data_IF_457497752031
#
_entry.id   IF_457497752031
#
_cell.length_a   1.000
_cell.length_b   1.000
_cell.length_c   1.000
_cell.angle_alpha   90.00
_cell.angle_beta   90.00
_cell.angle_gamma   90.00
#
_symmetry.space_group_name_H-M   'P 1'
#
loop_
_entity.id
_entity.type
_entity.pdbx_description
1 polymer ?
#
# COMPACT_ATOMS: atom_id res chain seq x y z
N UNK A 1 0.93 -14.25 -8.81
CA UNK A 1 1.03 -13.15 -9.55
C UNK A 1 0.13 -13.44 -10.67
N UNK A 2 -0.95 -13.01 -10.77
CA UNK A 2 -2.19 -12.50 -11.45
C UNK A 2 -1.83 -12.21 -13.22
N UNK A 3 -1.47 -12.46 -13.99
CA UNK A 3 -0.81 -11.88 -14.99
C UNK A 3 -2.00 -10.84 -15.97
N UNK A 4 -2.19 -9.68 -16.07
CA UNK A 4 -2.83 -8.88 -16.40
C UNK A 4 -3.59 -9.02 -17.49
N UNK A 5 -3.12 -9.92 -18.36
CA UNK A 5 -2.86 -9.99 -19.79
C UNK A 5 -3.82 -11.59 -20.55
N UNK A 6 -4.91 -11.89 -19.31
CA UNK A 6 -5.34 -13.52 -19.57
C UNK A 6 -6.62 -13.17 -20.33
N UNK A 7 -6.46 -13.24 -21.60
CA UNK A 7 -7.91 -12.95 -22.61
C UNK A 7 -9.14 -13.61 -22.14
N UNK A 8 -8.77 -14.77 -21.35
CA UNK A 8 -9.90 -15.71 -20.97
C UNK A 8 -10.72 -14.83 -19.48
N UNK A 9 -10.58 -14.53 -18.85
CA UNK A 9 -10.63 -13.93 -17.58
C UNK A 9 -11.19 -12.17 -17.28
N UNK A 10 -11.98 -11.89 -17.14
CA UNK A 10 -12.38 -10.36 -17.03
C UNK A 10 -12.18 -9.63 -15.66
N UNK A 11 -12.19 -8.37 -15.81
CA UNK A 11 -11.66 -7.34 -15.11
C UNK A 11 -11.92 -7.57 -13.60
N UNK A 12 -13.33 -8.06 -13.74
CA UNK A 12 -13.82 -7.65 -12.70
C UNK A 12 -13.29 -9.39 -11.61
N UNK A 13 -13.83 -9.92 -12.50
CA UNK A 13 -12.93 -11.87 -12.06
C UNK A 13 -11.52 -11.88 -11.52
N UNK A 14 -10.69 -10.41 -11.90
CA UNK A 14 -9.54 -10.88 -11.88
C UNK A 14 -9.28 -9.86 -10.23
N UNK A 15 -9.96 -8.76 -10.12
CA UNK A 15 -10.67 -8.09 -8.93
C UNK A 15 -11.17 -8.76 -8.05
N UNK A 16 -11.91 -9.51 -8.10
CA UNK A 16 -12.46 -10.76 -7.22
C UNK A 16 -11.72 -12.01 -6.40
N UNK A 17 -10.71 -12.50 -7.63
CA UNK A 17 -9.42 -13.40 -6.81
C UNK A 17 -8.61 -12.63 -6.70
N UNK A 18 -8.39 -11.41 -6.17
CA UNK A 18 -7.25 -10.93 -5.72
C UNK A 18 -7.61 -9.96 -4.73
N UNK A 19 -8.90 -9.82 -4.23
CA UNK A 19 -9.67 -9.56 -3.20
C UNK A 19 -9.39 -7.98 -3.39
N UNK A 20 -9.39 -7.14 -4.36
CA UNK A 20 -8.76 -5.91 -4.67
C UNK A 20 -10.22 -5.35 -5.03
N UNK A 21 -10.33 -3.73 -5.21
CA UNK A 21 -11.14 -2.98 -5.68
C UNK A 21 -11.38 -3.07 -7.08
N UNK A 22 -12.31 -2.71 -7.97
CA UNK A 22 -11.77 -2.73 -9.40
C UNK A 22 -11.69 -0.97 -9.60
N UNK A 23 -11.05 -0.09 -9.30
CA UNK A 23 -10.38 1.03 -9.02
C UNK A 23 -8.86 1.16 -8.67
N UNK A 24 -8.66 0.57 -8.00
CA UNK A 24 -7.09 -0.31 -7.91
C UNK A 24 -6.49 -1.12 -9.00
N UNK A 25 -7.26 -1.47 -9.47
CA UNK A 25 -6.82 -2.74 -10.73
C UNK A 25 -6.09 -1.69 -12.14
N UNK A 26 -7.04 -0.66 -12.61
CA UNK A 26 -6.38 1.05 -13.13
C UNK A 26 -5.28 1.52 -12.43
N UNK A 27 -5.17 1.93 -11.07
CA UNK A 27 -4.77 2.52 -10.37
C UNK A 27 -2.55 1.99 -10.39
N UNK A 28 -2.50 2.83 -11.25
CA UNK A 28 -0.59 2.35 -11.71
C UNK A 28 0.37 2.74 -10.14
N UNK A 29 0.95 1.50 -9.35
CA UNK A 29 1.79 2.02 -8.58
C UNK A 29 2.36 2.98 -8.57
N UNK A 30 2.50 4.24 -8.02
CA UNK A 30 3.52 5.31 -7.99
C UNK A 30 4.63 5.16 -6.43
N UNK A 31 5.95 4.89 -6.92
CA UNK A 31 6.70 4.79 -6.24
C UNK A 31 7.03 6.78 -5.15
N UNK A 32 7.13 6.32 -4.11
CA UNK A 32 7.15 7.67 -3.24
C UNK A 32 8.02 8.99 -3.66
N UNK A 33 8.00 9.64 -3.30
CA UNK A 33 9.10 10.44 -3.67
C UNK A 33 9.74 10.38 -2.18
N UNK A 34 11.35 10.95 -2.50
CA UNK A 34 12.26 10.93 -1.85
C UNK A 34 12.00 11.54 -0.32
N UNK A 35 11.64 13.07 -0.47
CA UNK A 35 10.88 13.52 0.70
C UNK A 35 9.66 12.81 1.67
N UNK A 36 8.93 12.29 1.13
CA UNK A 36 7.99 11.04 1.90
C UNK A 36 8.41 10.21 2.23
N UNK A 37 9.56 9.50 1.08
CA UNK A 37 10.44 8.81 2.16
C UNK A 37 11.34 9.10 3.28
N UNK A 38 11.56 9.83 3.09
CA UNK A 38 12.81 10.61 4.10
C UNK A 38 11.73 11.10 5.60
N UNK A 39 10.74 11.90 5.10
CA UNK A 39 9.53 11.49 6.34
C UNK A 39 9.62 10.25 7.12
N UNK A 40 8.69 9.02 6.30
CA UNK A 40 8.39 8.03 6.75
C UNK A 40 9.88 7.24 7.66
N UNK A 41 10.57 7.06 6.76
CA UNK A 41 12.24 7.24 7.94
C UNK A 41 12.20 7.50 9.17
N UNK A 42 12.10 8.79 9.46
CA UNK A 42 12.05 10.06 10.73
C UNK A 42 11.06 9.49 11.44
N UNK A 43 9.20 9.44 10.95
CA UNK A 43 8.42 8.40 11.90
C UNK A 43 8.82 7.41 12.35
N UNK A 44 9.32 6.57 11.37
CA UNK A 44 9.29 5.06 12.12
C UNK A 44 10.90 5.03 13.16
N UNK A 45 11.62 5.86 13.18
CA UNK A 45 12.80 6.12 14.36
C UNK A 45 12.24 6.55 15.37
N UNK A 46 11.43 7.47 15.72
CA UNK A 46 10.48 8.52 16.78
C UNK A 46 9.78 7.29 17.10
N UNK A 47 9.44 6.64 16.84
CA UNK A 47 8.44 5.56 17.68
C UNK A 47 8.75 4.88 18.74
N UNK A 48 9.85 4.10 17.87
CA UNK A 48 10.72 3.24 19.20
C UNK A 48 11.39 4.22 20.65
N UNK A 49 11.80 5.23 19.92
CA UNK A 49 12.67 6.26 20.91
C UNK A 49 11.69 6.62 22.00
N UNK A 50 10.26 7.13 21.36
CA UNK A 50 9.33 7.52 22.24
C UNK A 50 7.83 7.17 22.18
N UNK A 51 7.47 5.43 22.58
CA UNK A 51 6.13 5.02 22.60
C UNK A 51 5.38 5.81 23.55
N UNK A 52 5.68 7.03 23.80
CA UNK A 52 4.50 7.16 24.56
C UNK A 52 3.93 9.08 24.03
N UNK A 53 4.82 9.20 22.82
CA UNK A 53 4.36 10.47 22.05
C UNK A 53 3.56 9.92 20.89
N UNK A 54 1.67 10.35 21.28
CA UNK A 54 0.95 10.17 20.22
C UNK A 54 -0.35 9.38 20.92
N UNK A 55 -1.47 9.41 20.24
CA UNK A 55 -3.10 8.36 20.62
C UNK A 55 -3.12 7.38 20.52
N UNK A 56 -1.81 6.74 19.85
CA UNK A 56 -2.46 4.74 19.02
C UNK A 56 -0.76 4.86 19.47
N UNK A 57 -1.29 3.48 20.51
CA UNK A 57 0.45 2.56 21.19
C UNK A 57 0.32 1.59 20.17
N UNK A 58 1.80 1.05 19.86
CA UNK A 58 1.73 -0.16 19.52
C UNK A 58 1.35 -0.90 20.99
N UNK A 59 0.31 -1.58 21.36
CA UNK A 59 0.43 -3.13 22.08
C UNK A 59 0.26 -4.73 21.20
#
# INVERSE_FOLDING_TARGET
MVEKNQPSLSVGVQCRLLAISRSSFYDTPQGETEMNLDLMLLIDKQFPDSPFCGVRQMT
#
